data_IF_801753714336
#
_entry.id   IF_801753714336
#
_cell.length_a   1.000
_cell.length_b   1.000
_cell.length_c   1.000
_cell.angle_alpha   90.00
_cell.angle_beta   90.00
_cell.angle_gamma   90.00
#
_symmetry.space_group_name_H-M   'P 1'
#
loop_
_entity.id
_entity.type
_entity.pdbx_description
1 polymer ?
#
# COMPACT_ATOMS: atom_id res chain seq x y z
N UNK A 1 8.35 -21.49 6.36
CA UNK A 1 7.98 -20.19 6.00
C UNK A 1 6.63 -20.48 4.89
N UNK A 2 5.61 -20.15 5.19
CA UNK A 2 4.37 -20.84 4.27
C UNK A 2 4.75 -20.23 2.62
N UNK A 3 5.11 -18.63 2.45
CA UNK A 3 5.56 -17.95 1.84
C UNK A 3 6.49 -18.70 0.87
N UNK A 4 7.53 -19.28 0.89
CA UNK A 4 8.55 -19.92 0.40
C UNK A 4 8.14 -21.35 0.00
N UNK A 5 7.25 -21.66 0.07
CA UNK A 5 6.78 -23.02 -0.79
C UNK A 5 5.47 -22.57 -1.25
N UNK A 6 5.09 -21.65 -1.74
CA UNK A 6 4.02 -21.13 -2.48
C UNK A 6 4.34 -20.83 -4.14
N UNK A 7 3.65 -21.50 -5.08
CA UNK A 7 3.81 -20.93 -6.53
C UNK A 7 3.27 -20.17 -6.29
N UNK A 8 3.81 -19.09 -7.40
CA UNK A 8 3.10 -17.53 -8.22
C UNK A 8 1.89 -17.04 -8.01
N UNK A 9 1.00 -17.74 -8.39
CA UNK A 9 -0.50 -17.69 -8.95
C UNK A 9 -0.92 -17.78 -7.12
N UNK A 10 -0.49 -18.59 -6.58
CA UNK A 10 -0.53 -18.63 -4.93
C UNK A 10 -0.45 -17.57 -4.06
N UNK A 11 0.83 -17.13 -4.52
CA UNK A 11 1.09 -15.59 -3.52
C UNK A 11 0.61 -14.55 -3.87
N UNK A 12 0.36 -14.83 -5.67
CA UNK A 12 -1.35 -13.72 -6.17
C UNK A 12 -2.05 -13.91 -5.17
N UNK A 13 -2.48 -14.99 -4.90
CA UNK A 13 -4.39 -15.38 -3.83
C UNK A 13 -4.00 -14.78 -2.93
N UNK A 14 -2.70 -15.08 -2.18
CA UNK A 14 -2.58 -14.71 -0.56
C UNK A 14 -2.54 -13.41 -0.53
N UNK A 15 -2.00 -12.33 -1.82
CA UNK A 15 -1.74 -11.30 -1.17
C UNK A 15 -3.26 -10.64 -1.83
N UNK A 16 -4.20 -10.99 -2.70
CA UNK A 16 -5.48 -10.22 -3.01
C UNK A 16 -6.38 -10.58 -1.75
N UNK A 17 -6.06 -11.45 -1.09
CA UNK A 17 -7.00 -11.93 0.22
C UNK A 17 -6.99 -11.49 1.18
N UNK A 18 -5.34 -11.07 1.43
CA UNK A 18 -5.00 -9.73 2.60
C UNK A 18 -5.40 -8.34 2.13
N UNK A 19 -5.69 -8.26 0.67
CA UNK A 19 -6.25 -6.80 0.30
C UNK A 19 -7.62 -6.74 0.84
N UNK A 20 -8.16 -7.93 0.26
CA UNK A 20 -9.16 -8.17 0.65
C UNK A 20 -9.77 -7.84 2.33
N UNK A 21 -9.10 -8.46 2.95
CA UNK A 21 -9.10 -8.03 4.71
C UNK A 21 -9.00 -7.16 4.69
N UNK A 22 -7.87 -6.16 4.18
CA UNK A 22 -7.45 -4.92 5.10
C UNK A 22 -8.44 -3.97 4.72
N UNK A 23 -9.29 -4.34 3.38
CA UNK A 23 -10.30 -3.18 2.91
C UNK A 23 -11.41 -3.18 4.10
N UNK A 24 -11.57 -4.32 4.21
CA UNK A 24 -13.31 -4.84 4.79
C UNK A 24 -13.12 -4.00 6.25
N UNK A 25 -11.88 -4.39 6.59
CA UNK A 25 -11.38 -3.39 8.00
C UNK A 25 -11.69 -2.20 7.94
N UNK A 26 -11.25 -1.67 7.18
CA UNK A 26 -10.76 -0.21 6.86
C UNK A 26 -11.86 0.62 5.87
N UNK A 27 -13.44 0.21 5.99
CA UNK A 27 -13.98 -0.22 5.06
C UNK A 27 -14.10 0.63 3.64
N UNK A 28 -13.40 0.25 2.89
CA UNK A 28 -13.53 0.68 1.92
C UNK A 28 -13.07 -0.39 0.47
N UNK A 29 -13.88 0.09 -0.81
CA UNK A 29 -13.72 -1.13 -1.94
C UNK A 29 -12.21 -1.87 -1.53
N UNK A 30 -12.20 -3.44 -1.98
CA UNK A 30 -11.07 -3.63 -2.47
C UNK A 30 -10.19 -3.18 -3.81
N UNK A 31 -9.34 -3.49 -3.58
CA UNK A 31 -8.71 -2.75 -4.95
C UNK A 31 -8.10 -4.26 -5.62
N UNK A 32 -7.50 -4.35 -6.99
CA UNK A 32 -7.61 -5.96 -7.49
C UNK A 32 -6.01 -5.37 -7.64
N UNK A 33 -5.15 -6.98 -7.31
CA UNK A 33 -4.02 -6.68 -7.07
C UNK A 33 -3.66 -7.47 -8.36
N UNK A 34 -2.74 -6.53 -8.87
CA UNK A 34 -2.36 -7.38 -10.71
C UNK A 34 -0.52 -7.30 -10.03
N UNK A 35 -0.08 -8.27 -10.87
CA UNK A 35 1.57 -7.95 -10.86
C UNK A 35 2.05 -7.63 -12.64
N UNK A 36 3.20 -6.66 -12.55
CA UNK A 36 4.01 -6.12 -13.60
C UNK A 36 5.64 -6.31 -13.35
N UNK A 37 6.33 -6.72 -14.14
CA UNK A 37 7.87 -6.33 -13.92
C UNK A 37 8.23 -4.61 -14.41
N UNK A 38 8.27 -4.27 -13.17
CA UNK A 38 8.54 -2.49 -12.91
C UNK A 38 9.87 -2.31 -12.84
N UNK A 39 11.06 -2.53 -12.95
CA UNK A 39 12.22 -2.42 -12.78
C UNK A 39 12.74 -2.42 -11.51
N UNK A 40 14.14 -2.89 -11.06
CA UNK A 40 14.70 -3.16 -9.99
C UNK A 40 14.45 -2.04 -9.19
N UNK A 41 14.34 -2.14 -7.89
CA UNK A 41 14.03 -0.79 -7.03
C UNK A 41 12.60 0.07 -6.55
N UNK A 42 11.91 -0.87 -7.78
CA UNK A 42 10.16 -0.34 -8.15
C UNK A 42 9.46 -1.22 -7.39
N UNK A 43 8.65 -1.17 -6.16
CA UNK A 43 8.09 -2.67 -5.16
C UNK A 43 6.51 -2.83 -5.54
N UNK A 44 6.38 -1.55 -6.58
CA UNK A 44 4.76 -1.19 -6.46
C UNK A 44 3.96 0.07 -6.67
N UNK A 45 3.27 0.20 -7.12
CA UNK A 45 2.02 1.77 -6.56
C UNK A 45 0.65 1.43 -6.78
N UNK A 46 -0.32 2.38 -6.56
CA UNK A 46 -1.54 2.61 -6.62
C UNK A 46 -1.75 3.71 -7.45
N UNK A 47 -2.69 3.33 -8.47
CA UNK A 47 -2.81 4.37 -9.35
C UNK A 47 -4.22 5.30 -8.77
N UNK A 48 -4.30 6.31 -8.58
CA UNK A 48 -5.60 7.01 -8.55
C UNK A 48 -7.15 7.21 -8.96
N UNK A 49 -8.40 7.04 -8.79
CA UNK A 49 -9.40 6.44 -9.19
C UNK A 49 -9.43 5.13 -9.61
N UNK A 50 -8.09 3.81 -9.82
CA UNK A 50 -8.02 2.91 -10.68
C UNK A 50 -8.67 1.75 -9.95
N UNK A 51 -8.48 1.53 -8.11
CA UNK A 51 -9.18 0.26 -7.42
C UNK A 51 -8.21 -0.61 -7.91
N UNK A 52 -6.93 -0.21 -8.58
CA UNK A 52 -5.92 -1.55 -8.46
C UNK A 52 -4.82 -0.82 -8.23
N UNK A 53 -3.80 -1.99 -7.19
CA UNK A 53 -2.46 -1.84 -6.70
C UNK A 53 -2.08 -2.55 -7.77
N UNK A 54 -0.72 -2.04 -7.74
CA UNK A 54 0.19 -3.12 -8.92
C UNK A 54 1.36 -3.46 -8.21
N UNK A 55 1.81 -4.94 -7.99
CA UNK A 55 3.31 -5.21 -7.27
C UNK A 55 3.73 -5.79 -8.31
N UNK A 56 5.37 -5.12 -7.82
CA UNK A 56 6.29 -5.52 -9.01
C UNK A 56 6.37 -7.49 -9.01
N UNK A 57 6.44 -7.95 -10.26
CA UNK A 57 6.45 -9.53 -10.40
C UNK A 57 7.92 -9.75 -9.74
N UNK A 58 9.16 -9.54 -10.09
CA UNK A 58 10.43 -10.25 -9.77
C UNK A 58 9.86 -9.96 -8.11
N UNK A 59 9.48 -9.18 -6.94
CA UNK A 59 9.80 -9.41 -5.59
C UNK A 59 8.56 -10.35 -5.31
N UNK A 60 7.57 -10.75 -6.15
CA UNK A 60 6.70 -11.58 -5.96
C UNK A 60 7.46 -12.99 -6.23
N UNK A 61 8.11 -13.55 -6.87
CA UNK A 61 8.67 -14.39 -7.37
C UNK A 61 9.85 -14.80 -6.49
N UNK A 62 10.45 -13.69 -5.98
CA UNK A 62 11.60 -13.53 -4.89
C UNK A 62 11.11 -14.35 -3.64
N UNK A 63 11.79 -15.21 -3.01
CA UNK A 63 11.67 -16.39 -2.37
C UNK A 63 11.88 -15.38 -0.58
N UNK A 64 13.13 -14.01 -1.00
CA UNK A 64 13.50 -13.79 0.08
C UNK A 64 12.40 -12.32 0.41
N UNK A 65 11.90 -11.81 -0.44
CA UNK A 65 11.13 -10.32 -0.86
C UNK A 65 10.06 -10.65 -0.42
N UNK A 66 9.25 -11.45 0.77
CA UNK A 66 7.89 -11.11 1.48
C UNK A 66 7.27 -10.67 1.81
N UNK A 67 8.36 -10.16 3.06
CA UNK A 67 8.19 -8.88 3.94
C UNK A 67 7.99 -7.82 3.05
N UNK A 68 8.88 -7.10 2.35
CA UNK A 68 8.67 -5.81 1.31
C UNK A 68 7.79 -5.90 0.13
N UNK A 69 7.02 -7.12 -0.56
CA UNK A 69 5.93 -7.17 -0.90
C UNK A 69 4.95 -6.84 -0.08
N UNK A 70 4.75 -7.21 0.96
CA UNK A 70 3.53 -7.16 1.71
C UNK A 70 3.26 -6.10 2.20
N UNK A 71 4.56 -5.35 2.93
CA UNK A 71 4.83 -3.98 3.52
C UNK A 71 3.83 -2.59 1.86
N UNK A 72 4.73 -3.03 1.16
CA UNK A 72 4.57 -2.35 -0.31
C UNK A 72 2.87 -2.71 -0.78
N UNK A 73 2.17 -3.58 -0.76
CA UNK A 73 0.67 -4.19 -0.59
C UNK A 73 -0.23 -3.17 0.54
N UNK A 74 0.28 -3.40 1.76
CA UNK A 74 -0.30 -2.46 2.68
C UNK A 74 -0.09 -0.89 2.61
N UNK A 75 1.29 -0.72 1.93
CA UNK A 75 1.13 1.15 2.37
C UNK A 75 0.08 1.74 1.15
N UNK A 76 0.42 0.88 -0.40
CA UNK A 76 -0.42 1.43 -1.67
C UNK A 76 -1.60 1.20 -1.04
N UNK A 77 -2.04 0.16 -0.69
CA UNK A 77 -3.49 0.00 -0.12
C UNK A 77 -3.93 1.58 1.01
N UNK A 78 -3.29 1.72 1.61
CA UNK A 78 -3.53 2.74 2.51
C UNK A 78 -3.59 3.97 1.69
N UNK A 79 -2.92 4.45 0.41
CA UNK A 79 -3.32 4.99 -0.80
C UNK A 79 -4.63 5.12 -1.32
N UNK A 80 -4.74 3.96 -1.19
CA UNK A 80 -6.46 3.74 -2.00
C UNK A 80 -7.55 4.10 -1.20
N UNK A 81 -7.05 3.54 0.66
CA UNK A 81 -7.78 4.24 1.50
C UNK A 81 -8.03 5.61 1.80
N UNK A 82 -6.76 6.61 1.65
CA UNK A 82 -6.64 7.88 1.41
C UNK A 82 -8.09 8.88 0.16
N UNK A 83 -7.54 7.96 -0.66
CA UNK A 83 -8.03 8.54 -2.05
C UNK A 83 -9.53 8.06 -1.66
N UNK A 84 -10.09 6.92 -1.49
CA UNK A 84 -11.48 6.75 -0.98
C UNK A 84 -11.93 8.11 -0.33
N UNK A 85 -11.46 8.17 0.85
CA UNK A 85 -11.77 9.63 1.77
C UNK A 85 -11.92 10.66 1.28
N UNK A 86 -10.78 11.16 0.04
CA UNK A 86 -10.76 12.53 -0.29
C UNK A 86 -11.82 12.48 -1.36
N UNK A 87 -12.15 11.97 -2.30
CA UNK A 87 -12.90 11.47 -3.06
C UNK A 87 -14.13 10.60 -3.28
N UNK A 88 -14.49 9.99 -2.72
CA UNK A 88 -15.66 9.16 -2.32
C UNK A 88 -16.32 9.59 -1.27
N UNK A 89 -15.97 8.81 0.10
CA UNK A 89 -16.69 9.31 0.82
C UNK A 89 -15.81 9.56 2.36
N UNK A 90 -15.98 10.32 3.31
CA UNK A 90 -15.13 10.38 4.40
C UNK A 90 -15.58 9.33 5.53
N UNK A 91 -15.11 8.13 6.41
CA UNK A 91 -15.04 7.37 6.86
C UNK A 91 -13.86 7.38 7.82
N UNK A 92 -12.68 8.06 7.58
CA UNK A 92 -11.92 8.12 8.58
C UNK A 92 -12.04 8.92 10.22
N UNK A 93 -11.76 8.45 11.44
CA UNK A 93 -12.68 8.89 12.61
C UNK A 93 -11.58 10.13 12.54
N UNK A 94 -10.89 10.62 12.03
CA UNK A 94 -9.95 12.11 12.40
C UNK A 94 -9.99 12.87 11.34
N UNK A 95 -11.24 13.91 10.96
CA UNK A 95 -11.32 14.79 9.80
C UNK A 95 -10.12 15.41 9.80
N UNK A 96 -9.24 16.28 10.71
CA UNK A 96 -8.01 16.68 10.23
C UNK A 96 -6.88 16.12 9.87
N UNK A 97 -6.64 14.89 10.06
CA UNK A 97 -5.44 14.04 9.26
C UNK A 97 -6.40 14.50 7.62
N UNK A 98 -7.85 13.45 7.35
CA UNK A 98 -8.01 13.84 6.29
C UNK A 98 -7.82 15.25 5.59
N UNK A 99 -8.26 15.91 6.08
CA UNK A 99 -8.02 17.93 5.76
C UNK A 99 -6.49 17.85 5.27
N UNK A 100 -5.57 17.08 6.27
CA UNK A 100 -4.12 17.66 6.05
C UNK A 100 -3.76 16.54 4.59
N UNK A 101 -4.51 15.33 4.24
CA UNK A 101 -3.92 14.89 3.42
C UNK A 101 -4.97 15.62 2.21
N UNK A 102 -5.69 16.13 1.90
CA UNK A 102 -6.29 16.67 1.12
C UNK A 102 -5.06 17.89 0.61
N UNK A 103 -4.65 18.73 1.22
CA UNK A 103 -3.90 19.78 1.41
C UNK A 103 -2.65 19.40 0.56
N UNK A 104 -2.41 18.25 1.31
CA UNK A 104 -0.75 17.88 0.66
C UNK A 104 -0.79 17.78 -0.81
N UNK A 105 -1.67 16.89 -1.44
CA UNK A 105 -2.21 15.89 -2.55
C UNK A 105 -2.58 17.46 -3.42
N UNK A 106 -3.41 18.29 -3.12
CA UNK A 106 -3.95 19.24 -3.87
C UNK A 106 -2.32 20.48 -4.26
N UNK A 107 -1.92 21.18 -3.14
CA UNK A 107 -1.04 21.90 -3.12
C UNK A 107 0.54 21.75 -2.51
N UNK A 108 0.69 20.22 -2.20
CA UNK A 108 1.97 20.09 -1.90
C UNK A 108 2.84 19.24 -1.97
N UNK A 109 2.15 18.32 -2.37
CA UNK A 109 2.67 16.71 -3.23
C UNK A 109 3.85 16.59 -3.39
N UNK A 110 5.15 15.97 -2.69
CA UNK A 110 6.62 16.27 -2.83
C UNK A 110 7.42 14.80 -3.80
N UNK A 111 7.47 15.03 -4.71
CA UNK A 111 7.99 13.61 -5.39
C UNK A 111 9.79 13.80 -4.90
N UNK A 112 9.78 12.84 -5.19
CA UNK A 112 11.69 12.45 -4.74
C UNK A 112 12.35 13.01 -5.67
N UNK A 113 12.25 13.07 -6.64
CA UNK A 113 13.19 13.74 -7.88
C UNK A 113 13.38 15.58 -7.98
N UNK A 114 12.12 16.15 -7.35
CA UNK A 114 12.30 17.72 -6.85
C UNK A 114 12.71 17.61 -5.99
N UNK A 115 11.74 17.00 -4.71
CA UNK A 115 12.25 17.46 -3.29
C UNK A 115 13.09 16.60 -2.30
N UNK A 116 13.21 15.53 -2.61
CA UNK A 116 14.68 14.30 -2.23
C UNK A 116 13.74 13.67 -1.31
N UNK A 117 14.13 12.39 -1.44
CA UNK A 117 13.92 11.33 -0.24
C UNK A 117 13.40 11.46 0.97
N UNK A 118 13.78 12.56 2.16
CA UNK A 118 13.43 12.53 3.50
C UNK A 118 11.92 13.71 3.00
N UNK A 119 11.82 14.29 2.28
CA UNK A 119 10.82 15.35 1.89
C UNK A 119 9.80 14.21 1.74
N UNK A 120 9.77 13.58 0.98
CA UNK A 120 8.82 13.05 0.59
C UNK A 120 8.45 11.39 1.18
N UNK A 121 8.89 11.19 2.19
CA UNK A 121 8.36 10.20 3.26
C UNK A 121 7.88 11.46 4.19
N UNK A 122 8.00 12.39 4.11
CA UNK A 122 7.73 13.06 5.88
C UNK A 122 6.00 13.90 5.37
N UNK A 123 5.90 13.86 4.36
CA UNK A 123 4.48 14.05 3.60
C UNK A 123 3.77 13.53 4.06
N UNK A 124 2.13 14.38 4.56
CA UNK A 124 1.20 13.74 5.40
C UNK A 124 0.68 12.53 4.63
N UNK A 125 0.69 12.33 3.51
CA UNK A 125 -0.19 11.04 2.26
C UNK A 125 1.10 10.14 2.75
N UNK A 126 2.43 10.06 2.92
CA UNK A 126 3.56 9.36 2.92
C UNK A 126 3.36 8.66 4.19
N UNK A 127 3.44 9.59 5.32
CA UNK A 127 3.50 9.40 6.64
C UNK A 127 2.65 8.49 6.87
N UNK A 128 1.88 8.92 6.91
CA UNK A 128 0.45 8.25 7.10
C UNK A 128 0.46 6.89 6.99
N UNK A 129 0.63 6.16 5.05
CA UNK A 129 0.69 5.03 4.65
C UNK A 129 1.97 4.16 5.21
N UNK A 130 2.81 4.64 5.64
CA UNK A 130 4.10 4.05 5.80
C UNK A 130 3.97 3.76 7.37
N UNK A 131 3.08 4.60 8.26
CA UNK A 131 2.92 4.17 9.79
C UNK A 131 2.12 2.79 9.77
N UNK A 132 0.77 2.99 8.98
CA UNK A 132 0.05 2.47 8.92
C UNK A 132 0.64 1.24 8.31
N UNK A 133 1.40 0.41 7.26
CA UNK A 133 1.79 -0.28 6.95
C UNK A 133 2.92 -1.12 7.81
N UNK A 134 3.60 -0.44 8.51
CA UNK A 134 4.73 -0.90 9.57
C UNK A 134 3.55 -1.75 10.24
N UNK A 135 2.67 -0.74 11.01
CA UNK A 135 1.69 -1.54 11.82
C UNK A 135 1.32 -3.01 11.76
N UNK A 136 0.60 -3.00 10.50
CA UNK A 136 -0.39 -4.01 10.04
C UNK A 136 0.82 -5.05 9.95
N UNK A 137 1.93 -4.48 9.05
CA UNK A 137 3.13 -5.72 8.91
C UNK A 137 3.16 -5.96 9.91
N UNK A 138 3.78 -5.92 11.10
CA UNK A 138 4.08 -6.05 12.65
C UNK A 138 3.05 -7.28 12.74
N UNK A 139 1.47 -6.96 12.84
CA UNK A 139 0.75 -7.69 13.22
C UNK A 139 0.49 -8.99 12.51
N UNK A 140 0.79 -9.06 11.54
CA UNK A 140 0.78 -10.41 10.35
C UNK A 140 2.24 -11.01 10.93
N UNK A 141 3.19 -10.50 10.91
CA UNK A 141 4.56 -11.53 11.52
C UNK A 141 3.97 -11.75 12.31
N UNK A 142 3.54 -11.57 13.75
CA UNK A 142 2.91 -12.34 15.18
C UNK A 142 2.11 -13.60 14.58
N UNK A 143 1.31 -12.98 13.56
CA UNK A 143 0.24 -14.43 13.02
C UNK A 143 1.24 -15.54 12.13
N UNK A 144 1.91 -15.30 11.33
CA UNK A 144 2.49 -15.94 10.57
C UNK A 144 3.86 -16.92 11.07
N UNK A 145 4.29 -16.25 12.29
CA UNK A 145 5.00 -17.32 13.21
C UNK A 145 4.54 -18.20 13.87
#
# INVERSE_FOLDING_TARGET
>A
DKWKALFFDKRMGVLQQLENEVAKIAHRPSCVVVSQSLGEGHLGYYEQGSNCITINKDYIESTESYEAVLDTLIHEGRHAYQDYNLNVRETHPRHGEVSNWNLNELHGYQDVEHCGFKAYQLQPLESDARAFAEDVVKSYQDKLT
#
